data_IF_577900860272
#
_entry.id   IF_577900860272
#
_cell.length_a   1.000
_cell.length_b   1.000
_cell.length_c   1.000
_cell.angle_alpha   90.00
_cell.angle_beta   90.00
_cell.angle_gamma   90.00
#
_symmetry.space_group_name_H-M   'P 1'
#
loop_
_entity.id
_entity.type
_entity.pdbx_description
1 polymer ?
#
# COMPACT_ATOMS: atom_id res chain seq x y z
N UNK A 1 25.00 -38.40 71.26
CA UNK A 1 25.74 -39.41 71.02
C UNK A 1 25.90 -39.96 69.37
N UNK A 2 27.15 -39.74 68.45
CA UNK A 2 29.00 -39.63 68.95
C UNK A 2 29.21 -39.31 67.09
N UNK A 3 29.44 -38.95 67.09
CA UNK A 3 31.14 -38.80 66.33
C UNK A 3 31.31 -39.74 65.80
N UNK A 4 32.02 -39.75 64.46
CA UNK A 4 33.24 -39.56 63.85
C UNK A 4 33.71 -39.64 62.71
N UNK A 5 34.24 -38.38 61.63
CA UNK A 5 35.59 -38.34 61.65
C UNK A 5 36.46 -38.97 60.76
N UNK A 6 36.34 -38.53 59.37
CA UNK A 6 37.99 -38.67 58.38
C UNK A 6 37.66 -39.49 57.26
N UNK A 7 38.63 -39.13 56.05
CA UNK A 7 39.39 -38.52 55.52
C UNK A 7 39.83 -39.05 54.00
N UNK A 8 39.82 -37.57 54.03
CA UNK A 8 40.74 -37.35 52.46
C UNK A 8 41.23 -38.59 51.77
N UNK A 9 41.61 -38.78 50.53
CA UNK A 9 42.91 -38.84 49.36
C UNK A 9 42.54 -37.80 48.20
N UNK A 10 43.30 -37.56 47.50
CA UNK A 10 43.77 -36.84 46.24
C UNK A 10 44.20 -38.07 45.15
N UNK A 11 43.39 -37.89 44.47
CA UNK A 11 44.28 -38.86 42.96
C UNK A 11 43.53 -37.32 41.57
N UNK A 12 44.97 -36.76 41.28
CA UNK A 12 45.37 -36.24 39.61
C UNK A 12 44.64 -36.68 39.22
N UNK A 13 44.09 -36.30 38.27
CA UNK A 13 43.70 -36.95 36.74
C UNK A 13 44.13 -35.43 36.04
N UNK A 14 45.00 -35.84 35.27
CA UNK A 14 45.64 -35.11 33.74
C UNK A 14 44.52 -33.90 32.99
N UNK A 15 44.33 -32.85 32.77
CA UNK A 15 44.21 -32.08 31.71
C UNK A 15 44.10 -32.60 30.65
N UNK A 16 42.47 -32.57 29.80
CA UNK A 16 42.75 -33.08 28.49
C UNK A 16 42.39 -31.83 27.41
N UNK A 17 43.33 -31.17 27.05
CA UNK A 17 42.95 -29.63 26.05
C UNK A 17 42.05 -30.30 24.48
N UNK A 18 40.70 -30.21 25.03
CA UNK A 18 40.14 -30.22 23.81
C UNK A 18 39.82 -28.72 23.08
N UNK A 19 40.65 -28.72 21.81
CA UNK A 19 40.70 -27.46 21.02
C UNK A 19 39.25 -27.06 20.65
N UNK A 20 38.56 -25.93 20.98
CA UNK A 20 37.46 -25.85 20.66
C UNK A 20 38.09 -24.77 19.14
N UNK A 21 37.38 -25.13 17.90
CA UNK A 21 37.31 -24.62 16.93
C UNK A 21 36.81 -23.51 17.04
N UNK A 22 36.90 -22.30 16.95
CA UNK A 22 36.06 -21.35 16.65
C UNK A 22 34.92 -21.43 15.68
N UNK A 23 33.58 -21.63 15.54
CA UNK A 23 32.38 -21.69 15.39
C UNK A 23 32.07 -19.69 14.70
N UNK A 24 33.09 -19.87 13.50
CA UNK A 24 32.70 -18.83 12.51
C UNK A 24 31.11 -18.53 12.33
N UNK A 25 30.44 -18.20 13.11
CA UNK A 25 29.46 -17.35 12.96
C UNK A 25 29.47 -16.50 11.62
N UNK A 26 28.74 -17.52 10.43
CA UNK A 26 28.92 -16.16 9.20
C UNK A 26 27.76 -15.53 9.67
N UNK A 27 27.98 -14.41 9.75
CA UNK A 27 27.31 -13.17 10.09
C UNK A 27 26.62 -12.83 8.48
N UNK A 28 25.35 -13.46 8.24
CA UNK A 28 24.64 -12.83 7.00
C UNK A 28 24.53 -11.40 6.78
N UNK A 29 24.83 -11.03 5.50
CA UNK A 29 24.81 -9.47 5.40
C UNK A 29 23.82 -9.01 5.90
N UNK A 30 23.41 -7.99 6.99
CA UNK A 30 22.75 -7.17 6.70
C UNK A 30 22.40 -6.37 5.83
N UNK A 31 20.63 -6.66 5.57
CA UNK A 31 20.19 -6.28 3.95
C UNK A 31 19.88 -4.87 4.95
N UNK A 32 20.99 -4.09 4.27
CA UNK A 32 20.41 -2.56 4.97
C UNK A 32 18.82 -1.74 3.90
N UNK A 33 19.08 -2.23 2.93
CA UNK A 33 18.26 -1.36 1.79
C UNK A 33 17.10 -2.37 1.36
N UNK A 34 16.07 -2.74 0.52
CA UNK A 34 15.31 -3.30 -0.23
C UNK A 34 16.19 -3.35 -1.41
N UNK A 35 17.05 -2.16 -1.44
CA UNK A 35 17.83 -1.50 -3.18
C UNK A 35 18.74 -2.38 -3.33
N UNK A 36 19.29 -3.48 -2.04
CA UNK A 36 20.60 -4.22 -2.54
C UNK A 36 20.26 -5.66 -2.75
N UNK A 37 18.79 -5.66 -2.81
CA UNK A 37 18.16 -7.07 -3.29
C UNK A 37 18.67 -6.51 -5.03
N UNK A 38 19.50 -7.02 -6.01
CA UNK A 38 19.60 -6.83 -7.13
C UNK A 38 18.82 -7.91 -7.72
N UNK A 39 18.01 -7.64 -8.91
CA UNK A 39 17.35 -8.58 -10.13
C UNK A 39 17.95 -9.56 -10.53
N UNK A 40 19.42 -9.20 -10.71
CA UNK A 40 20.99 -10.35 -11.46
C UNK A 40 20.83 -11.56 -10.07
N UNK A 41 20.50 -11.14 -8.93
CA UNK A 41 20.18 -12.40 -7.76
C UNK A 41 19.15 -13.19 -7.97
N UNK A 42 18.63 -13.01 -9.17
CA UNK A 42 17.53 -14.13 -9.40
C UNK A 42 18.10 -15.24 -10.37
N UNK A 43 17.86 -16.27 -9.87
CA UNK A 43 18.57 -17.79 -10.73
C UNK A 43 18.34 -17.66 -12.64
N UNK A 44 19.01 -17.87 -13.53
CA UNK A 44 18.16 -17.72 -14.42
C UNK A 44 18.28 -16.13 -15.27
N UNK A 45 18.39 -14.65 -14.37
CA UNK A 45 19.00 -13.81 -15.16
C UNK A 45 20.35 -13.35 -15.15
N UNK A 46 20.28 -13.51 -16.33
CA UNK A 46 21.62 -13.01 -16.85
C UNK A 46 21.70 -11.68 -17.23
N UNK A 47 22.95 -10.90 -17.67
CA UNK A 47 23.29 -8.84 -17.61
C UNK A 47 22.13 -8.57 -18.71
N UNK A 48 22.04 -10.00 -19.65
CA UNK A 48 20.96 -9.36 -20.93
C UNK A 48 20.04 -8.79 -20.37
N UNK A 49 19.57 -10.16 -19.64
CA UNK A 49 17.76 -9.73 -19.26
C UNK A 49 17.75 -8.91 -18.03
N UNK A 50 18.68 -8.64 -17.28
CA UNK A 50 18.40 -7.53 -16.07
C UNK A 50 18.91 -6.50 -17.11
N UNK A 51 19.78 -5.93 -18.01
CA UNK A 51 19.78 -4.35 -18.61
C UNK A 51 17.88 -4.20 -19.13
N UNK A 52 17.42 -5.78 -20.23
CA UNK A 52 16.20 -5.11 -20.29
C UNK A 52 15.10 -5.00 -19.42
N UNK A 53 15.07 -5.37 -18.24
CA UNK A 53 14.18 -5.42 -16.90
C UNK A 53 14.66 -3.57 -16.76
N UNK A 54 15.58 -3.26 -16.28
CA UNK A 54 16.12 -1.73 -15.92
C UNK A 54 15.91 -1.01 -17.60
N UNK A 55 15.51 -1.29 -18.47
CA UNK A 55 15.54 -0.41 -19.12
C UNK A 55 13.58 0.25 -19.60
N UNK A 56 12.88 -1.13 -18.68
CA UNK A 56 11.93 -1.06 -18.65
C UNK A 56 11.00 -0.47 -17.38
N UNK A 57 12.29 -0.48 -16.15
CA UNK A 57 11.95 0.24 -15.06
C UNK A 57 11.75 -0.92 -13.96
N UNK A 58 12.62 -2.18 -14.22
CA UNK A 58 12.50 -2.95 -13.45
C UNK A 58 13.84 -3.22 -12.78
N UNK A 59 14.21 -2.97 -11.56
CA UNK A 59 15.51 -2.39 -10.89
C UNK A 59 15.55 -3.14 -9.79
N UNK A 60 14.44 -3.73 -8.95
CA UNK A 60 14.59 -4.51 -7.57
C UNK A 60 13.76 -5.95 -7.91
N UNK A 61 13.54 -6.63 -6.52
CA UNK A 61 12.95 -7.82 -6.72
C UNK A 61 11.80 -7.40 -6.53
N UNK A 62 11.35 -6.17 -5.63
CA UNK A 62 9.71 -5.81 -5.31
C UNK A 62 9.46 -5.72 -6.80
N UNK A 63 10.13 -4.74 -7.87
CA UNK A 63 9.61 -4.79 -9.37
C UNK A 63 9.05 -6.02 -10.11
N UNK A 64 9.81 -6.94 -9.86
CA UNK A 64 9.60 -8.12 -10.55
C UNK A 64 8.36 -8.83 -9.71
N UNK A 65 8.38 -8.55 -8.45
CA UNK A 65 6.92 -8.94 -7.88
C UNK A 65 5.20 -8.25 -7.85
N UNK A 66 5.76 -6.94 -8.11
CA UNK A 66 4.97 -6.03 -8.28
C UNK A 66 4.07 -5.64 -10.27
N UNK A 67 5.12 -6.27 -11.02
CA UNK A 67 4.60 -6.24 -12.44
C UNK A 67 4.43 -7.84 -12.49
N UNK A 68 4.58 -8.94 -12.15
CA UNK A 68 4.26 -10.38 -12.21
C UNK A 68 4.63 -10.78 -13.54
N UNK A 69 4.59 -12.15 -13.19
CA UNK A 69 4.91 -13.00 -14.37
C UNK A 69 5.04 -13.02 -16.01
N UNK A 70 3.20 -12.30 -16.36
CA UNK A 70 2.92 -11.98 -17.40
C UNK A 70 3.82 -10.98 -18.26
N UNK A 71 3.98 -9.46 -17.01
CA UNK A 71 4.89 -8.15 -17.72
C UNK A 71 5.69 -8.63 -17.78
N UNK A 72 6.42 -9.14 -16.88
CA UNK A 72 7.68 -9.82 -16.96
C UNK A 72 8.19 -10.70 -18.01
N UNK A 73 7.57 -11.39 -18.48
CA UNK A 73 7.11 -12.10 -19.82
C UNK A 73 7.18 -11.86 -21.31
N UNK A 74 6.53 -10.33 -21.53
CA UNK A 74 6.25 -9.54 -21.97
C UNK A 74 7.60 -8.71 -22.68
N UNK A 75 8.40 -7.96 -21.41
CA UNK A 75 9.39 -7.37 -21.26
C UNK A 75 10.36 -7.98 -21.87
N UNK A 76 10.68 -9.34 -21.12
CA UNK A 76 11.88 -9.89 -21.50
C UNK A 76 11.76 -11.49 -22.96
N UNK A 77 10.92 -11.12 -23.19
CA UNK A 77 10.40 -12.75 -24.14
C UNK A 77 10.54 -13.96 -23.61
N UNK A 78 10.60 -14.11 -22.17
CA UNK A 78 11.20 -15.26 -21.79
C UNK A 78 9.85 -15.77 -22.15
N UNK A 79 9.33 -17.71 -21.68
CA UNK A 79 8.07 -18.07 -21.22
C UNK A 79 7.65 -17.55 -20.25
N UNK A 80 5.98 -17.73 -20.23
CA UNK A 80 5.40 -17.29 -18.75
C UNK A 80 5.86 -17.54 -17.93
N UNK A 81 5.69 -19.17 -17.58
CA UNK A 81 6.21 -20.26 -16.56
C UNK A 81 7.69 -19.90 -16.46
N UNK A 82 9.00 -19.28 -17.35
CA UNK A 82 10.05 -19.18 -16.45
C UNK A 82 9.58 -17.48 -15.80
N UNK A 83 9.19 -16.52 -16.04
CA UNK A 83 9.01 -15.39 -15.48
C UNK A 83 8.09 -15.36 -14.45
N UNK A 84 7.06 -16.43 -14.67
CA UNK A 84 6.48 -16.81 -12.80
C UNK A 84 7.37 -17.66 -11.48
N UNK A 85 8.06 -18.21 -12.20
CA UNK A 85 9.19 -18.71 -11.96
C UNK A 85 10.63 -17.73 -11.25
N UNK A 86 10.69 -16.46 -11.85
CA UNK A 86 11.15 -15.25 -11.24
C UNK A 86 10.60 -14.61 -10.11
N UNK A 87 9.04 -14.37 -10.06
CA UNK A 87 8.33 -13.74 -9.67
C UNK A 87 8.13 -14.86 -7.47
N UNK A 88 8.04 -15.93 -7.77
CA UNK A 88 8.31 -16.70 -6.88
C UNK A 88 9.26 -17.16 -6.44
N UNK A 89 10.66 -17.11 -6.88
CA UNK A 89 11.61 -17.15 -6.16
C UNK A 89 12.49 -15.28 -5.53
N UNK A 90 11.98 -14.05 -6.70
CA UNK A 90 12.11 -13.16 -5.53
C UNK A 90 11.34 -12.56 -4.71
N UNK A 91 9.85 -13.25 -4.45
CA UNK A 91 8.94 -12.79 -2.90
C UNK A 91 9.92 -14.11 -1.60
N UNK A 92 9.95 -15.34 -2.38
CA UNK A 92 11.00 -16.13 -1.64
C UNK A 92 11.54 -15.00 -0.80
N UNK A 93 13.16 -14.68 -1.66
CA UNK A 93 13.90 -13.93 -0.73
C UNK A 93 13.39 -12.98 -0.12
N UNK A 94 12.26 -12.36 -0.46
CA UNK A 94 11.79 -11.01 0.38
C UNK A 94 11.03 -11.76 1.37
N UNK A 95 10.29 -12.45 1.86
CA UNK A 95 10.35 -13.90 2.70
C UNK A 95 11.05 -14.06 3.79
N UNK A 96 12.49 -14.17 3.36
CA UNK A 96 13.32 -15.19 3.89
C UNK A 96 14.23 -13.80 4.28
N UNK A 97 13.98 -12.42 4.12
CA UNK A 97 14.84 -11.62 4.42
C UNK A 97 13.79 -10.70 5.57
N UNK A 98 12.78 -10.96 5.76
CA UNK A 98 10.99 -10.09 6.50
C UNK A 98 10.71 -9.21 6.10
N UNK A 99 10.82 -8.59 4.48
CA UNK A 99 10.97 -7.57 4.14
C UNK A 99 9.42 -7.23 3.35
N UNK A 100 8.44 -9.27 3.33
CA UNK A 100 7.34 -8.94 3.27
C UNK A 100 6.38 -9.84 3.99
N UNK A 101 5.56 -10.44 4.36
CA UNK A 101 4.70 -11.12 5.00
C UNK A 101 5.27 -12.20 3.90
N UNK A 102 5.61 -13.66 5.07
CA UNK A 102 5.45 -15.21 5.11
C UNK A 102 4.23 -15.33 4.03
N UNK A 103 3.78 -16.33 2.53
CA UNK A 103 3.06 -16.49 2.31
C UNK A 103 2.24 -18.22 2.87
N UNK A 104 3.01 -18.89 3.62
CA UNK A 104 2.58 -19.79 4.18
C UNK A 104 2.66 -20.00 5.84
N UNK A 105 1.78 -19.04 6.31
CA UNK A 105 1.97 -18.13 7.52
C UNK A 105 0.54 -19.06 8.31
N UNK A 106 0.82 -19.62 9.86
CA UNK A 106 -0.70 -20.47 10.29
C UNK A 106 -1.54 -19.01 10.35
N UNK A 107 -2.80 -19.82 10.42
CA UNK A 107 -3.86 -18.84 11.02
C UNK A 107 -4.08 -18.28 12.14
N UNK A 108 -3.55 -18.49 13.46
CA UNK A 108 -3.15 -17.72 14.41
C UNK A 108 -1.76 -16.72 14.61
N UNK A 109 -0.88 -17.19 13.71
CA UNK A 109 0.20 -15.74 13.60
C UNK A 109 -0.64 -15.04 12.38
N UNK A 110 -1.28 -14.95 11.70
CA UNK A 110 -1.82 -14.09 11.12
C UNK A 110 -2.93 -13.47 11.23
N UNK A 111 -3.63 -13.85 12.35
CA UNK A 111 -4.05 -13.05 13.27
C UNK A 111 -3.90 -11.68 13.73
N UNK A 112 -2.75 -12.52 14.92
CA UNK A 112 -1.87 -12.14 15.46
C UNK A 112 -0.75 -10.71 14.34
N UNK A 113 -0.65 -11.12 13.51
CA UNK A 113 0.35 -10.29 12.15
C UNK A 113 -1.10 -8.92 11.88
N UNK A 114 -2.53 -9.43 11.84
CA UNK A 114 -3.42 -8.11 11.27
C UNK A 114 -3.70 -7.73 11.97
N UNK A 115 -3.67 -8.20 13.43
CA UNK A 115 -4.46 -7.40 14.57
C UNK A 115 -3.40 -6.46 14.99
N UNK A 116 -1.90 -6.85 15.05
CA UNK A 116 -0.76 -5.74 15.39
C UNK A 116 -0.48 -4.67 14.44
N UNK A 117 -1.15 -4.88 12.98
CA UNK A 117 -1.35 -3.88 12.06
C UNK A 117 -1.36 -2.34 12.45
N UNK A 118 -0.69 -1.34 12.82
CA UNK A 118 -0.85 -0.23 12.62
C UNK A 118 -2.10 0.35 11.93
N UNK A 119 -2.99 0.87 12.37
CA UNK A 119 -3.81 2.02 11.34
C UNK A 119 -3.90 2.99 11.49
N UNK A 120 -4.40 3.32 10.09
CA UNK A 120 -4.04 5.05 9.92
C UNK A 120 -5.37 5.49 9.85
N UNK A 121 -5.93 6.64 11.17
CA UNK A 121 -6.73 7.49 11.39
C UNK A 121 -7.28 8.52 10.47
N UNK A 122 -8.27 8.97 10.67
CA UNK A 122 -9.40 10.19 10.36
C UNK A 122 -9.33 11.02 11.26
N UNK A 123 -9.35 10.29 12.47
CA UNK A 123 -10.28 11.33 13.92
C UNK A 123 -11.14 11.41 13.61
N UNK A 124 -11.93 11.13 12.57
CA UNK A 124 -13.55 10.97 12.83
C UNK A 124 -13.97 10.04 13.26
N UNK A 125 -14.29 9.25 14.28
CA UNK A 125 -14.87 7.88 14.97
C UNK A 125 -15.64 7.37 14.05
N UNK A 126 -16.66 7.89 13.87
CA UNK A 126 -17.99 7.61 12.80
C UNK A 126 -17.39 6.44 11.42
N UNK A 127 -16.31 7.25 11.02
CA UNK A 127 -15.83 7.06 9.66
C UNK A 127 -14.80 5.91 10.19
N UNK A 128 -13.80 6.12 11.29
CA UNK A 128 -12.74 5.14 11.53
C UNK A 128 -13.82 3.85 11.92
N UNK A 129 -14.57 3.88 12.53
CA UNK A 129 -15.34 2.79 13.29
C UNK A 129 -15.81 1.67 11.61
N UNK A 130 -16.09 2.14 10.86
CA UNK A 130 -16.64 1.35 9.10
C UNK A 130 -15.34 0.91 8.92
N UNK A 131 -14.40 1.16 9.35
CA UNK A 131 -13.02 0.46 8.93
C UNK A 131 -12.13 0.08 9.99
N UNK A 132 -12.54 -0.57 11.56
CA UNK A 132 -12.19 -1.36 12.33
C UNK A 132 -11.24 -0.30 12.75
N UNK A 133 -11.16 1.06 13.07
CA UNK A 133 -10.36 1.96 13.53
C UNK A 133 -9.45 2.71 12.74
N UNK A 134 -9.71 2.87 11.24
CA UNK A 134 -8.76 3.30 10.42
C UNK A 134 -8.74 3.02 9.17
N UNK A 135 -7.60 2.71 8.27
CA UNK A 135 -7.33 2.37 7.09
C UNK A 135 -6.24 1.64 7.36
N UNK A 136 -5.81 0.23 6.87
CA UNK A 136 -4.54 -0.64 7.15
C UNK A 136 -3.94 -0.95 5.89
N UNK A 137 -2.40 -1.27 6.32
CA UNK A 137 -1.24 -1.62 5.75
C UNK A 137 -2.05 -2.51 4.67
N UNK A 138 -0.98 -2.93 3.68
CA UNK A 138 -1.23 -4.22 2.87
C UNK A 138 -3.02 -3.96 2.34
N UNK A 139 -3.22 -2.99 1.99
CA UNK A 139 -4.87 -3.07 1.96
C UNK A 139 -5.11 -2.08 0.96
N UNK A 140 -6.35 -2.39 -0.11
CA UNK A 140 -6.17 -0.91 -1.17
C UNK A 140 -8.38 -0.28 -0.73
N UNK A 141 -8.11 0.75 -0.93
CA UNK A 141 -9.79 1.24 -0.60
C UNK A 141 -9.96 1.81 -1.40
N UNK A 142 -11.07 1.54 -2.26
CA UNK A 142 -11.51 2.52 -3.44
C UNK A 142 -12.74 3.48 -2.39
N UNK A 143 -12.72 4.49 -2.68
CA UNK A 143 -13.07 5.76 -1.99
C UNK A 143 -13.88 6.21 -3.52
N UNK A 144 -15.46 6.34 -3.50
CA UNK A 144 -16.00 6.71 -4.65
C UNK A 144 -17.49 7.25 -4.42
N UNK A 145 -17.47 8.45 -5.44
CA UNK A 145 -18.99 9.23 -5.28
C UNK A 145 -18.83 10.35 -5.98
N UNK A 146 -19.94 10.93 -5.99
CA UNK A 146 -20.23 12.12 -6.92
C UNK A 146 -19.65 13.01 -6.47
N UNK A 147 -18.89 13.73 -7.18
CA UNK A 147 -18.13 15.62 -7.48
C UNK A 147 -18.76 16.48 -5.94
N UNK A 148 -17.68 16.87 -5.02
CA UNK A 148 -17.55 17.22 -3.77
C UNK A 148 -19.04 16.51 -2.70
N UNK A 149 -18.39 15.32 -3.14
CA UNK A 149 -19.19 14.42 -1.92
C UNK A 149 -18.03 14.20 -0.76
N UNK A 150 -16.78 14.45 -1.02
CA UNK A 150 -15.62 14.74 0.25
C UNK A 150 -14.35 13.81 0.23
N UNK A 151 -14.27 12.99 -1.16
CA UNK A 151 -13.29 11.76 -1.60
C UNK A 151 -11.90 12.72 -1.39
N UNK A 152 -11.51 13.55 -1.78
CA UNK A 152 -9.83 14.36 -1.79
C UNK A 152 -10.08 14.67 -0.52
N UNK A 153 -10.91 15.14 0.03
CA UNK A 153 -10.86 15.75 1.98
C UNK A 153 -10.65 14.63 1.97
N UNK A 154 -11.39 13.08 2.52
CA UNK A 154 -10.87 11.97 2.93
C UNK A 154 -9.61 11.69 2.96
N UNK A 155 -9.23 11.82 1.92
CA UNK A 155 -7.27 11.32 1.22
C UNK A 155 -6.29 12.79 1.59
N UNK A 156 -6.78 14.22 2.28
CA UNK A 156 -6.17 15.15 2.50
C UNK A 156 -6.17 15.08 4.30
N UNK A 157 -7.26 14.35 4.78
CA UNK A 157 -7.21 14.19 6.16
C UNK A 157 -6.64 12.74 6.54
N UNK A 158 -6.57 12.21 5.85
CA UNK A 158 -5.43 10.99 6.52
C UNK A 158 -3.94 10.85 6.08
N UNK A 159 -3.52 11.76 4.79
CA UNK A 159 -2.41 12.07 4.38
C UNK A 159 -1.67 13.01 5.57
N UNK A 160 -2.64 14.33 6.52
CA UNK A 160 -2.32 15.15 7.19
C UNK A 160 -1.93 14.36 8.52
N UNK A 161 -2.58 13.26 8.84
CA UNK A 161 -2.79 12.43 10.00
C UNK A 161 -1.65 11.14 9.94
N UNK A 162 -1.10 11.15 8.49
CA UNK A 162 0.23 10.56 8.61
C UNK A 162 1.28 11.18 8.53
N UNK A 163 1.30 12.09 8.12
CA UNK A 163 2.27 13.13 8.38
C UNK A 163 2.63 13.35 9.61
N UNK A 164 1.54 13.87 10.51
CA UNK A 164 1.51 14.17 11.89
C UNK A 164 2.11 13.17 12.79
N UNK A 165 1.85 11.84 12.27
CA UNK A 165 3.40 10.69 12.92
C UNK A 165 4.36 10.59 12.29
N UNK A 166 4.73 11.15 11.49
CA UNK A 166 6.20 11.58 10.78
C UNK A 166 6.27 10.87 9.68
N UNK A 167 4.99 10.09 9.16
CA UNK A 167 5.08 8.87 8.17
C UNK A 167 5.51 10.01 6.82
N UNK A 168 6.01 8.97 5.70
CA UNK A 168 5.87 9.60 4.30
C UNK A 168 4.63 9.09 3.93
N UNK A 169 3.94 10.32 2.77
CA UNK A 169 2.90 9.76 1.81
C UNK A 169 3.49 10.33 0.26
N UNK A 170 2.53 9.68 -0.45
CA UNK A 170 2.79 9.26 -2.03
C UNK A 170 1.63 10.01 -2.38
N UNK A 171 1.38 11.11 -3.36
CA UNK A 171 0.39 11.57 -3.82
C UNK A 171 0.47 11.54 -5.01
N UNK A 172 -0.55 10.58 -5.73
CA UNK A 172 -0.77 10.69 -7.25
C UNK A 172 -2.26 11.62 -7.70
N UNK A 173 -1.53 12.71 -8.19
CA UNK A 173 -2.77 13.74 -8.65
C UNK A 173 -3.30 13.33 -10.33
N UNK A 174 -4.37 12.92 -10.43
CA UNK A 174 -4.86 13.12 -12.12
C UNK A 174 -6.07 13.84 -12.09
N UNK A 175 -6.35 14.67 -11.51
CA UNK A 175 -7.27 15.64 -11.51
C UNK A 175 -7.30 17.41 -11.44
N UNK A 176 -5.69 17.55 -11.39
CA UNK A 176 -5.10 18.58 -10.48
C UNK A 176 -5.80 18.80 -9.15
N UNK A 177 -6.78 18.64 -8.08
CA UNK A 177 -6.89 18.93 -7.36
C UNK A 177 -6.05 18.80 -6.33
N UNK A 178 -4.72 18.64 -5.95
CA UNK A 178 -3.74 18.44 -4.52
C UNK A 178 -3.86 20.04 -4.25
N UNK A 179 -3.77 20.20 -3.11
CA UNK A 179 -3.33 21.81 -2.94
C UNK A 179 -2.73 21.81 -1.40
N UNK A 180 -1.55 21.41 -1.06
CA UNK A 180 -0.44 21.90 -0.26
C UNK A 180 -1.15 22.63 1.22
N UNK A 181 -1.49 24.00 1.14
CA UNK A 181 -2.47 25.14 1.82
C UNK A 181 -3.22 24.15 2.57
N UNK A 182 -4.24 23.38 1.97
CA UNK A 182 -4.85 22.69 2.34
C UNK A 182 -4.60 21.38 3.61
N UNK A 183 -3.71 20.75 3.17
CA UNK A 183 -2.94 19.84 4.08
C UNK A 183 -2.55 20.51 5.45
N UNK A 184 -1.71 21.90 5.23
CA UNK A 184 -1.36 22.60 6.69
C UNK A 184 -2.24 23.28 7.04
N UNK A 185 -3.55 23.58 6.61
CA UNK A 185 -5.01 23.70 7.29
C UNK A 185 -5.10 23.20 8.15
N UNK A 186 -5.23 21.87 7.10
CA UNK A 186 -5.80 20.58 8.76
C UNK A 186 -4.87 20.50 9.55
N UNK A 187 -3.36 20.60 9.52
CA UNK A 187 -2.54 20.37 10.33
C UNK A 187 -2.67 21.40 11.17
N UNK A 188 -2.55 22.52 10.58
CA UNK A 188 -2.67 23.82 11.97
C UNK A 188 -4.17 23.83 12.65
N UNK A 189 -4.96 23.41 12.21
CA UNK A 189 -6.57 23.28 12.76
C UNK A 189 -6.63 22.36 13.84
N UNK A 190 -5.86 21.31 13.50
CA UNK A 190 -5.25 20.00 14.51
C UNK A 190 -4.16 20.23 15.45
N UNK A 191 -3.31 21.55 15.36
CA UNK A 191 -2.31 21.38 16.45
C UNK A 191 -1.10 20.09 15.73
N UNK A 192 -1.26 19.71 14.73
CA UNK A 192 -0.22 18.62 14.49
C UNK A 192 1.05 19.56 14.23
N UNK A 193 1.33 20.77 13.65
CA UNK A 193 2.02 21.74 13.19
C UNK A 193 1.71 23.30 13.73
N UNK A 194 3.20 24.05 14.73
CA UNK A 194 3.07 25.35 14.99
C UNK A 194 4.04 26.38 14.85
N UNK A 195 5.11 25.30 14.26
CA UNK A 195 5.73 26.83 13.50
C UNK A 195 6.33 26.53 12.12
N UNK A 196 7.09 27.60 11.23
CA UNK A 196 7.28 27.54 10.01
C UNK A 196 8.11 25.82 9.62
N UNK A 197 9.21 25.97 10.44
CA UNK A 197 9.96 24.13 10.08
C UNK A 197 8.93 23.51 10.15
N UNK A 198 8.32 22.87 11.14
CA UNK A 198 7.44 21.93 11.30
C UNK A 198 6.31 21.90 9.98
N UNK A 199 5.83 22.61 9.34
CA UNK A 199 5.14 22.84 8.34
C UNK A 199 5.82 22.28 6.64
N UNK A 200 7.33 23.05 7.02
CA UNK A 200 8.64 22.41 5.81
C UNK A 200 8.66 21.11 5.79
N UNK A 201 8.62 20.77 6.78
CA UNK A 201 9.06 19.18 7.66
C UNK A 201 8.10 18.57 7.21
N UNK A 202 6.84 18.57 7.48
CA UNK A 202 5.41 17.81 6.86
C UNK A 202 5.80 17.55 5.51
N UNK A 203 5.98 19.11 5.19
CA UNK A 203 5.47 18.73 3.24
C UNK A 203 6.50 18.09 2.53
N UNK A 204 7.76 18.33 3.13
CA UNK A 204 9.33 17.47 1.98
C UNK A 204 9.27 16.08 2.58
N UNK A 205 7.95 15.30 3.85
CA UNK A 205 7.23 14.17 3.38
C UNK A 205 6.48 13.71 2.48
N UNK A 206 5.93 14.58 1.57
CA UNK A 206 5.17 14.12 0.95
C UNK A 206 5.88 13.98 -0.64
N UNK A 207 5.57 12.94 -1.42
CA UNK A 207 6.11 12.51 -2.62
C UNK A 207 4.82 12.67 -3.61
N UNK A 208 4.92 13.87 -4.31
CA UNK A 208 3.70 14.35 -5.25
C UNK A 208 3.96 14.42 -6.98
N UNK A 209 2.68 13.41 -7.28
CA UNK A 209 2.99 13.29 -9.34
C UNK A 209 2.16 13.63 -9.66
N UNK A 210 2.44 13.88 -10.76
CA UNK A 210 0.97 14.78 -11.36
C UNK A 210 0.94 13.89 -12.85
N UNK A 211 -0.20 13.55 -12.93
CA UNK A 211 -0.71 12.58 -13.71
C UNK A 211 -1.99 12.28 -14.44
N UNK A 212 -2.15 13.23 -15.12
CA UNK A 212 -3.23 14.09 -15.94
C UNK A 212 -4.21 12.56 -17.04
N UNK A 213 -2.88 11.80 -17.51
CA UNK A 213 -3.47 11.28 -19.02
C UNK A 213 -2.93 9.58 -17.65
N UNK A 214 -3.86 8.91 -19.15
CA UNK A 214 -3.48 7.27 -18.75
C UNK A 214 -2.25 6.81 -18.90
N UNK A 215 -1.58 7.20 -19.67
CA UNK A 215 -0.13 6.68 -19.81
C UNK A 215 1.00 7.36 -18.65
N UNK A 216 0.44 8.51 -17.96
CA UNK A 216 1.40 9.29 -17.11
C UNK A 216 1.28 8.49 -16.02
N UNK A 217 -0.25 8.05 -15.87
CA UNK A 217 -0.43 7.09 -14.43
C UNK A 217 0.16 6.29 -14.14
N UNK A 218 -0.50 5.03 -15.75
CA UNK A 218 0.61 3.99 -15.77
C UNK A 218 2.28 4.06 -15.73
N UNK A 219 2.85 5.22 -16.19
CA UNK A 219 3.83 5.21 -16.18
C UNK A 219 4.22 5.73 -15.04
N UNK A 220 4.03 6.21 -14.04
CA UNK A 220 4.20 7.30 -12.51
C UNK A 220 4.13 5.59 -11.86
N UNK A 221 3.08 4.68 -11.74
CA UNK A 221 2.96 3.39 -11.20
C UNK A 221 4.11 2.82 -11.57
N UNK A 222 4.32 2.35 -12.54
CA UNK A 222 5.37 1.35 -13.35
C UNK A 222 6.79 1.92 -13.00
N UNK A 223 7.33 3.19 -12.60
CA UNK A 223 8.40 3.71 -12.11
C UNK A 223 8.46 4.18 -10.15
N UNK A 224 7.32 3.42 -9.43
CA UNK A 224 6.50 3.94 -8.43
C UNK A 224 7.86 3.19 -7.19
N UNK A 225 8.18 1.74 -7.48
CA UNK A 225 8.84 1.02 -6.43
C UNK A 225 9.62 2.04 -5.98
N UNK A 226 11.40 2.47 -6.83
CA UNK A 226 12.04 3.22 -6.06
C UNK A 226 11.69 4.26 -4.97
N UNK A 227 10.48 5.04 -5.52
CA UNK A 227 9.99 5.98 -4.28
C UNK A 227 9.18 5.06 -2.93
N UNK A 228 8.86 3.97 -3.55
CA UNK A 228 8.87 3.27 -2.24
C UNK A 228 9.59 2.83 -1.21
N UNK A 229 10.62 2.11 -1.85
CA UNK A 229 11.69 1.74 -0.88
C UNK A 229 12.63 2.92 -0.66
N UNK A 230 12.47 3.84 -1.04
CA UNK A 230 13.69 5.29 -0.31
C UNK A 230 12.58 5.59 0.69
N UNK A 231 11.61 5.97 0.10
CA UNK A 231 10.46 6.69 1.30
C UNK A 231 9.82 5.71 2.09
N UNK A 232 9.46 4.43 1.78
CA UNK A 232 8.85 3.92 2.80
C UNK A 232 7.57 4.23 2.99
N UNK A 233 6.70 4.91 2.43
CA UNK A 233 5.54 5.80 2.14
C UNK A 233 4.23 4.86 3.42
N UNK A 234 3.69 5.64 4.33
CA UNK A 234 2.70 4.70 5.12
C UNK A 234 1.75 5.13 3.97
N UNK A 235 1.28 5.81 3.37
CA UNK A 235 0.20 6.20 2.49
C UNK A 235 0.28 6.32 0.98
N UNK A 236 -0.19 5.97 0.42
CA UNK A 236 -0.43 5.93 -1.24
C UNK A 236 -1.75 6.58 -1.51
N UNK A 237 -1.79 7.76 -2.26
CA UNK A 237 -3.28 8.59 -2.34
C UNK A 237 -3.14 8.40 -3.90
N UNK A 238 -3.79 7.89 -4.98
CA UNK A 238 -4.17 7.99 -6.69
C UNK A 238 -5.57 9.27 -6.38
N UNK A 239 -5.85 10.24 -6.48
CA UNK A 239 -7.10 11.11 -6.18
C UNK A 239 -7.29 11.29 -7.96
N UNK A 240 -8.51 10.98 -8.70
CA UNK A 240 -8.94 10.55 -9.76
C UNK A 240 -8.77 9.32 -10.58
N UNK A 241 -8.11 8.14 -9.66
CA UNK A 241 -7.98 7.06 -11.03
C UNK A 241 -8.62 6.17 -11.92
N UNK A 242 -9.34 6.61 -12.26
CA UNK A 242 -10.07 5.70 -13.45
C UNK A 242 -10.89 6.85 -14.21
N UNK A 243 -10.80 7.80 -13.97
CA UNK A 243 -12.00 8.83 -14.90
C UNK A 243 -11.17 9.49 -16.15
N UNK A 244 -10.16 9.37 -16.40
CA UNK A 244 -9.25 9.08 -17.81
C UNK A 244 -9.48 8.29 -18.26
N UNK A 245 -9.12 6.77 -18.17
CA UNK A 245 -9.70 5.43 -19.09
C UNK A 245 -10.79 5.91 -19.53
N UNK A 246 -12.20 6.48 -19.40
CA UNK A 246 -12.76 6.67 -19.97
C UNK A 246 -13.08 7.92 -20.99
N UNK A 247 -12.17 8.57 -20.89
CA UNK A 247 -12.09 9.84 -22.17
C UNK A 247 -10.95 10.03 -22.91
N UNK A 248 -10.42 9.04 -22.82
CA UNK A 248 -9.20 8.55 -23.63
C UNK A 248 -9.80 7.09 -24.69
N UNK A 249 -10.83 6.39 -23.98
CA UNK A 249 -10.60 5.21 -24.22
C UNK A 249 -12.33 5.19 -25.15
N UNK A 250 -12.44 5.90 -25.72
CA UNK A 250 -13.91 6.22 -26.21
C UNK A 250 -14.41 4.89 -27.52
N UNK A 251 -15.97 4.65 -27.27
CA UNK A 251 -16.52 3.74 -27.94
C UNK A 251 -16.30 2.47 -28.10
N UNK A 252 -17.15 1.56 -28.78
CA UNK A 252 -17.01 -0.11 -27.94
C UNK A 252 -16.13 -0.66 -28.47
N UNK A 253 -15.11 -0.47 -29.75
CA UNK A 253 -13.74 -1.49 -29.97
C UNK A 253 -12.48 -0.93 -28.74
N UNK A 254 -12.72 -0.03 -28.47
CA UNK A 254 -11.57 0.13 -27.15
C UNK A 254 -12.13 -0.32 -26.28
N UNK A 255 -13.34 -0.65 -25.55
CA UNK A 255 -13.51 -1.51 -24.15
C UNK A 255 -12.67 -2.88 -23.97
N UNK A 256 -12.45 -3.29 -24.82
CA UNK A 256 -11.29 -4.60 -24.02
C UNK A 256 -9.91 -3.76 -23.95
N UNK A 257 -9.78 -3.13 -24.54
CA UNK A 257 -8.11 -2.44 -24.10
C UNK A 257 -8.42 -1.54 -22.77
N UNK A 258 -9.60 -1.02 -22.83
CA UNK A 258 -9.24 -0.20 -21.45
C UNK A 258 -9.73 -1.23 -20.44
N UNK A 259 -10.43 -2.16 -20.23
CA UNK A 259 -10.78 -3.00 -19.24
C UNK A 259 -9.62 -3.91 -18.67
N UNK A 260 -8.55 -3.88 -19.92
CA UNK A 260 -7.16 -5.02 -19.13
C UNK A 260 -6.64 -3.52 -18.82
N UNK A 261 -6.27 -2.65 -19.46
CA UNK A 261 -5.93 -1.04 -18.82
C UNK A 261 -5.68 -0.95 -17.08
N UNK A 262 -6.88 -1.27 -16.92
CA UNK A 262 -7.64 -0.88 -15.73
C UNK A 262 -7.10 -1.90 -14.99
N UNK A 263 -7.51 -3.22 -15.28
CA UNK A 263 -7.31 -4.58 -14.85
C UNK A 263 -6.09 -4.73 -14.16
N UNK A 264 -4.57 -4.16 -15.02
CA UNK A 264 -3.17 -3.50 -14.85
C UNK A 264 -2.90 -3.06 -14.06
N UNK A 265 -3.47 -1.20 -14.06
CA UNK A 265 -2.99 -0.57 -12.55
C UNK A 265 -4.00 -0.94 -11.34
N UNK A 266 -4.80 -2.15 -11.72
CA UNK A 266 -5.72 -2.45 -10.32
C UNK A 266 -4.78 -3.31 -9.55
N UNK A 267 -4.34 -4.28 -10.94
CA UNK A 267 -3.06 -5.34 -10.06
C UNK A 267 -1.62 -4.91 -9.21
N UNK A 268 -1.65 -3.81 -10.30
CA UNK A 268 0.25 -2.78 -9.39
C UNK A 268 -0.75 -2.64 -8.45
N UNK A 269 -1.50 -1.54 -8.01
CA UNK A 269 -1.77 -1.37 -6.59
C UNK A 269 -2.28 -2.06 -5.77
N UNK A 270 -2.10 -3.01 -5.86
CA UNK A 270 -3.14 -4.16 -5.16
C UNK A 270 -1.29 -5.25 -4.67
N UNK A 271 -0.66 -4.88 -5.20
CA UNK A 271 0.63 -5.39 -5.21
C UNK A 271 1.46 -4.40 -4.72
N UNK A 272 1.72 -3.38 -4.81
CA UNK A 272 2.05 -2.07 -4.20
C UNK A 272 1.80 -2.30 -2.67
N UNK A 273 0.59 -2.32 -2.57
CA UNK A 273 0.06 -2.11 -0.59
C UNK A 273 0.91 -3.25 -0.19
N UNK A 274 0.74 -4.47 -0.74
CA UNK A 274 0.93 -5.44 -0.13
C UNK A 274 2.94 -5.62 -0.34
N UNK A 275 3.17 -5.86 -1.24
CA UNK A 275 4.96 -5.82 -1.96
C UNK A 275 5.48 -4.64 -0.31
N UNK A 276 4.92 -3.38 -0.62
CA UNK A 276 5.85 -2.46 0.22
C UNK A 276 4.98 -2.13 1.56
N UNK A 277 3.94 -2.71 2.32
CA UNK A 277 3.62 -3.16 3.97
C UNK A 277 2.78 -1.54 3.43
N UNK A 278 1.97 -0.83 2.58
CA UNK A 278 1.51 0.36 2.53
C UNK A 278 0.31 0.48 2.17
N UNK A 279 -0.26 1.41 2.99
CA UNK A 279 -2.25 1.36 2.53
C UNK A 279 -2.36 2.20 0.97
N UNK A 280 -2.77 1.72 0.61
CA UNK A 280 -3.37 2.24 -0.72
C UNK A 280 -5.11 3.13 -1.11
N UNK A 281 -4.94 4.63 -0.97
CA UNK A 281 -6.54 4.49 -1.28
C UNK A 281 -6.39 5.49 -2.68
N UNK A 282 -7.66 4.69 -3.70
CA UNK A 282 -7.71 5.99 -4.55
C UNK A 282 -9.19 6.01 -4.72
N UNK A 283 -9.28 7.16 -5.25
CA UNK A 283 -10.63 7.86 -5.83
C UNK A 283 -11.54 7.88 -6.57
N UNK A 284 -12.29 7.44 -6.60
CA UNK A 284 -13.01 7.37 -8.04
C UNK A 284 -14.15 7.83 -8.25
N UNK A 285 -14.74 8.22 -9.33
CA UNK A 285 -16.20 8.80 -10.10
C UNK A 285 -17.06 7.88 -9.82
N UNK A 286 -18.39 8.34 -10.04
CA UNK A 286 -19.75 7.74 -10.13
C UNK A 286 -20.11 8.43 -11.86
N UNK A 287 -21.37 7.16 -12.65
CA UNK A 287 -21.95 7.31 -13.44
C UNK A 287 -23.44 6.92 -13.04
N UNK A 288 -24.44 7.38 -13.34
CA UNK A 288 -25.72 7.15 -13.57
C UNK A 288 -25.90 6.28 -14.66
N UNK A 289 -26.54 4.89 -14.39
CA UNK A 289 -26.55 3.76 -15.19
C UNK A 289 -28.42 3.97 -14.92
N UNK A 290 -28.59 4.86 -16.43
CA UNK A 290 -30.34 4.94 -16.54
C UNK A 290 -31.18 3.79 -16.85
N UNK A 291 -30.90 2.94 -16.92
CA UNK A 291 -31.61 0.94 -17.15
C UNK A 291 -31.82 0.73 -15.39
N UNK A 292 -31.27 1.71 -14.55
CA UNK A 292 -31.69 1.25 -13.37
C UNK A 292 -33.48 1.96 -12.89
N UNK A 293 -34.40 0.86 -13.07
CA UNK A 293 -35.64 1.01 -12.36
C UNK A 293 -35.94 0.93 -11.23
N UNK A 294 -35.20 0.42 -10.10
CA UNK A 294 -35.56 -0.08 -9.07
C UNK A 294 -33.97 0.53 -8.34
N UNK A 295 -33.40 0.89 -7.45
CA UNK A 295 -32.80 0.94 -6.21
C UNK A 295 -31.71 1.68 -6.60
N UNK A 296 -30.57 1.81 -6.60
CA UNK A 296 -29.23 3.00 -6.72
C UNK A 296 -29.02 2.98 -8.13
N UNK A 297 -29.35 3.81 -8.86
CA UNK A 297 -28.96 3.84 -10.40
C UNK A 297 -27.41 4.37 -10.49
N UNK A 298 -26.08 4.65 -9.63
CA UNK A 298 -25.11 5.49 -9.11
C UNK A 298 -24.22 4.04 -9.23
N UNK A 299 -23.45 4.29 -10.07
CA UNK A 299 -22.48 3.11 -10.27
C UNK A 299 -21.09 3.80 -10.35
N UNK A 300 -19.92 3.32 -9.25
CA UNK A 300 -18.44 3.54 -9.47
C UNK A 300 -18.02 3.59 -11.14
N UNK A 301 -17.33 4.17 -11.60
CA UNK A 301 -16.77 3.73 -13.28
C UNK A 301 -15.41 2.50 -12.97
N UNK A 302 -15.30 1.94 -13.94
CA UNK A 302 -14.79 0.82 -14.28
C UNK A 302 -15.43 0.05 -14.36
N UNK A 303 -16.89 -0.26 -13.39
CA UNK A 303 -17.39 -2.10 -13.47
C UNK A 303 -16.70 -2.56 -12.99
N UNK A 304 -17.06 -4.18 -12.80
CA UNK A 304 -16.45 -4.93 -12.22
C UNK A 304 -15.18 -5.17 -11.79
N UNK A 305 -14.30 -4.63 -12.80
CA UNK A 305 -12.89 -5.02 -12.48
C UNK A 305 -12.38 -4.20 -11.52
N UNK A 306 -12.75 -2.89 -11.06
CA UNK A 306 -12.72 -2.38 -9.93
C UNK A 306 -13.09 -2.84 -9.34
N UNK A 307 -14.53 -2.97 -9.24
CA UNK A 307 -15.40 -3.49 -7.81
C UNK A 307 -14.77 -4.50 -6.92
N UNK A 308 -14.13 -5.74 -7.54
CA UNK A 308 -13.16 -7.13 -7.43
C UNK A 308 -11.73 -6.65 -6.79
N UNK A 309 -10.87 -5.54 -7.67
CA UNK A 309 -9.85 -5.14 -7.20
C UNK A 309 -9.22 -4.84 -5.66
N UNK A 310 -10.66 -4.22 -5.24
CA UNK A 310 -10.17 -3.15 -3.68
C UNK A 310 -10.77 -4.07 -2.73
N UNK A 311 -9.59 -4.16 -1.51
CA UNK A 311 -10.04 -4.59 -0.26
C UNK A 311 -11.04 -4.09 0.39
N UNK A 312 -11.74 -2.52 0.22
CA UNK A 312 -12.63 -2.63 1.35
C UNK A 312 -12.97 -1.19 0.27
N UNK A 313 -14.62 -0.65 -0.42
CA UNK A 313 -15.27 0.18 -0.78
C UNK A 313 -16.18 1.03 0.06
N UNK A 314 -15.72 2.02 -0.27
CA UNK A 314 -16.59 2.91 0.91
C UNK A 314 -16.92 3.99 -0.34
N UNK A 315 -18.58 4.13 -0.50
CA UNK A 315 -19.49 5.11 -1.02
C UNK A 315 -19.82 6.44 -0.27
N UNK A 316 -18.73 7.21 -0.97
CA UNK A 316 -19.71 8.63 -0.15
C UNK A 316 -20.87 9.33 -0.94
N UNK A 317 -21.64 9.62 -0.03
CA UNK A 317 -22.78 10.73 -0.69
C UNK A 317 -23.23 12.03 -0.04
N UNK A 318 -23.81 12.84 -0.91
CA UNK A 318 -24.04 14.17 -0.04
C UNK A 318 -25.15 13.95 0.52
N UNK A 319 -25.68 14.50 1.79
CA UNK A 319 -26.95 14.43 2.51
C UNK A 319 -26.99 15.70 3.19
N UNK A 320 -27.78 16.96 2.12
CA UNK A 320 -27.67 18.38 2.32
C UNK A 320 -26.51 18.89 2.88
N UNK A 321 -26.13 19.66 4.20
CA UNK A 321 -24.88 19.98 4.66
C UNK A 321 -23.89 18.73 5.37
N UNK A 322 -24.19 17.72 5.33
CA UNK A 322 -23.53 16.23 5.76
C UNK A 322 -23.10 15.95 4.51
N UNK A 323 -22.19 14.74 4.67
CA UNK A 323 -21.68 13.89 4.08
C UNK A 323 -21.75 12.12 4.79
N UNK A 324 -22.19 11.39 4.23
CA UNK A 324 -22.81 9.75 4.37
C UNK A 324 -21.31 8.97 3.35
N UNK A 325 -20.56 8.49 4.49
CA UNK A 325 -20.01 6.96 3.76
C UNK A 325 -20.50 6.30 4.16
N UNK A 326 -20.95 5.14 3.29
CA UNK A 326 -21.25 3.53 3.35
C UNK A 326 -20.84 2.68 2.95
N UNK A 327 -19.99 1.91 3.99
CA UNK A 327 -19.16 0.59 3.51
C UNK A 327 -20.27 -0.21 2.15
N UNK A 328 -19.70 -0.98 1.28
CA UNK A 328 -20.13 -1.03 0.16
C UNK A 328 -19.84 -2.74 0.56
N UNK A 329 -18.19 -2.93 0.46
CA UNK A 329 -17.83 -3.88 0.31
C UNK A 329 -16.71 -4.06 1.13
N UNK A 330 -16.31 -4.94 2.09
CA UNK A 330 -15.41 -4.95 3.12
C UNK A 330 -15.38 -6.70 3.30
N UNK A 331 -14.18 -7.32 3.81
CA UNK A 331 -14.15 -8.80 4.37
C UNK A 331 -14.15 -8.57 5.53
N UNK A 332 -14.37 -7.86 6.98
CA UNK A 332 -14.50 -8.05 8.00
C UNK A 332 -15.87 -7.34 8.13
N UNK A 333 -16.49 -6.76 7.67
CA UNK A 333 -17.63 -5.82 8.19
C UNK A 333 -18.83 -6.04 7.62
N UNK A 334 -20.27 -6.22 8.02
CA UNK A 334 -21.65 -5.64 6.97
C UNK A 334 -21.59 -4.36 6.28
N UNK A 335 -22.54 -4.32 5.57
CA UNK A 335 -22.66 -3.08 5.21
C UNK A 335 -23.07 -1.82 6.06
N UNK A 336 -22.51 -0.78 6.03
CA UNK A 336 -23.05 -0.08 7.37
C UNK A 336 -22.75 1.49 6.35
N UNK A 337 -23.32 2.66 7.58
CA UNK A 337 -23.30 3.72 7.02
C UNK A 337 -23.01 4.86 8.14
N UNK A 338 -21.52 5.73 7.90
CA UNK A 338 -22.00 6.88 9.04
C UNK A 338 -21.67 7.91 8.39
N UNK A 339 -22.52 8.74 9.30
CA UNK A 339 -22.22 10.71 8.84
C UNK A 339 -20.81 11.31 9.11
N UNK A 340 -20.71 12.08 8.11
CA UNK A 340 -19.24 13.08 8.77
C UNK A 340 -19.84 14.58 8.21
N UNK A 341 -18.87 15.15 8.59
CA UNK A 341 -18.93 17.02 8.18
C UNK A 341 -17.92 16.89 7.48
N UNK A 342 -17.86 17.81 6.74
CA UNK A 342 -16.21 18.87 6.01
C UNK A 342 -16.36 20.26 6.92
N UNK A 343 -15.11 20.27 7.26
CA UNK A 343 -14.46 21.21 8.15
C UNK A 343 -13.23 21.80 7.74
N UNK A 344 -12.64 22.90 8.81
CA UNK A 344 -11.36 23.23 8.34
C UNK A 344 -10.16 22.27 9.01
N UNK A 345 -10.51 21.35 9.69
CA UNK A 345 -10.07 20.03 10.38
C UNK A 345 -9.83 18.58 9.00
N UNK A 346 -10.54 18.83 7.80
CA UNK A 346 -10.62 18.07 7.50
C UNK A 346 -12.08 17.26 7.36
N UNK A 347 -12.39 15.93 7.09
CA UNK A 347 -13.53 15.15 7.80
C UNK A 347 -13.24 15.23 9.46
N UNK A 348 -14.83 15.19 10.07
CA UNK A 348 -15.02 15.05 11.42
C UNK A 348 -16.40 14.36 11.98
N UNK A 349 -16.46 14.37 13.11
CA UNK A 349 -18.02 14.03 13.14
C UNK A 349 -18.37 14.47 13.05
N UNK A 350 -20.08 14.01 12.77
CA UNK A 350 -21.67 14.86 12.69
C UNK A 350 -21.39 15.97 14.21
N UNK A 351 -21.44 17.47 14.03
CA UNK A 351 -21.89 18.05 15.18
C UNK A 351 -23.47 18.64 14.85
N UNK A 352 -24.26 17.57 16.30
CA UNK A 352 -25.59 18.01 16.05
C UNK A 352 -25.56 19.67 16.24
#
# INVERSE_FOLDING_TARGET
MGRTKKQSENTNIVEGTTDSMPETELESPEIKSILDLKINQLEGVGAVTAKKLEDFGVSSLHDICVRGGREISEITGVTKSKADQWVFNAQKILEDNDLIRKSDMGVVDLMEYQSNAPTLQTKCSAVDDLMTGGVKPECTYEVYGEFGSGKTQFCFTLASQALSEGENVVWIDCEDTFRPNRILEIMKSREYVTDKQSMEDALNRITYFYAPQTEALMGTINALSKTMDEKRPRLVVIDGSIGQFREEYLGRGTLADRQNQIARLMTHLKNISYYFKTTVVYTNQVQTDPSVMFGDPVKPIGGNVVGHAATYRIYFKKSGKKRIARMVDSPEHPQADAEFTLTIKGIENKVD
#
